data_IF_819301472875
#
_entry.id   IF_819301472875
#
_cell.length_a   1.000
_cell.length_b   1.000
_cell.length_c   1.000
_cell.angle_alpha   90.00
_cell.angle_beta   90.00
_cell.angle_gamma   90.00
#
_symmetry.space_group_name_H-M   'P 1'
#
loop_
_entity.id
_entity.type
_entity.pdbx_description
1 polymer ?
#
# COMPACT_ATOMS: atom_id res chain seq x y z
N UNK A 1 -29.40 28.60 -18.81
CA UNK A 1 -29.35 27.00 -17.75
C UNK A 1 -27.84 25.96 -18.37
N UNK A 2 -26.94 26.52 -17.65
CA UNK A 2 -25.29 26.16 -18.26
C UNK A 2 -24.82 25.07 -16.95
N UNK A 3 -25.16 23.70 -17.65
CA UNK A 3 -24.72 22.83 -16.95
C UNK A 3 -23.51 21.61 -17.11
N UNK A 4 -22.20 22.22 -17.52
CA UNK A 4 -20.82 21.71 -17.99
C UNK A 4 -20.10 22.18 -17.09
N UNK A 5 -19.59 21.73 -15.74
CA UNK A 5 -18.73 21.81 -14.76
C UNK A 5 -18.50 20.92 -14.07
N UNK A 6 -19.03 19.47 -13.62
CA UNK A 6 -18.80 18.51 -13.19
C UNK A 6 -17.86 17.67 -13.56
N UNK A 7 -17.41 18.33 -14.67
CA UNK A 7 -16.21 16.98 -15.65
C UNK A 7 -14.83 17.33 -15.05
N UNK A 8 -14.30 18.97 -14.75
CA UNK A 8 -13.01 19.10 -14.76
C UNK A 8 -12.78 18.86 -13.12
N UNK A 9 -13.86 18.67 -12.03
CA UNK A 9 -13.54 18.52 -10.74
C UNK A 9 -13.55 17.06 -10.46
N UNK A 10 -14.23 16.10 -10.88
CA UNK A 10 -13.74 14.75 -11.46
C UNK A 10 -12.49 14.32 -11.73
N UNK A 11 -12.31 15.03 -12.71
CA UNK A 11 -10.56 14.97 -13.48
C UNK A 11 -9.43 15.30 -12.25
N UNK A 12 -9.53 15.85 -11.90
CA UNK A 12 -8.68 16.82 -10.63
C UNK A 12 -8.65 15.55 -9.52
N UNK A 13 -9.95 15.24 -9.36
CA UNK A 13 -10.03 14.22 -7.99
C UNK A 13 -9.28 13.04 -8.35
N UNK A 14 -9.79 12.48 -9.41
CA UNK A 14 -8.79 11.52 -9.82
C UNK A 14 -7.36 11.93 -10.70
N UNK A 15 -7.08 12.43 -10.69
CA UNK A 15 -5.36 12.87 -10.53
C UNK A 15 -5.05 12.88 -9.15
N UNK A 16 -5.34 13.54 -8.53
CA UNK A 16 -4.83 13.75 -6.66
C UNK A 16 -4.90 12.73 -6.55
N UNK A 17 -6.04 11.48 -6.69
CA UNK A 17 -6.28 9.86 -6.08
C UNK A 17 -4.88 9.06 -6.48
N UNK A 18 -4.17 9.26 -8.52
CA UNK A 18 -3.27 9.15 -8.26
C UNK A 18 -2.24 8.96 -8.04
N UNK A 19 -2.07 10.48 -7.85
CA UNK A 19 -1.09 10.90 -7.15
C UNK A 19 -1.03 10.31 -6.11
N UNK A 20 -1.96 10.28 -4.57
CA UNK A 20 -1.65 9.82 -3.73
C UNK A 20 -1.01 8.12 -3.41
N UNK A 21 -1.88 7.67 -4.57
CA UNK A 21 -1.38 6.15 -5.08
C UNK A 21 0.32 6.04 -5.15
N UNK A 22 0.37 6.94 -6.12
CA UNK A 22 2.13 6.80 -6.84
C UNK A 22 3.28 7.40 -5.55
N UNK A 23 2.58 8.26 -4.76
CA UNK A 23 3.49 9.00 -3.50
C UNK A 23 3.19 7.49 -2.81
N UNK A 24 2.34 6.77 -2.27
CA UNK A 24 1.98 5.57 -1.31
C UNK A 24 3.19 4.35 -1.76
N UNK A 25 3.37 4.44 -2.86
CA UNK A 25 4.61 3.48 -3.41
C UNK A 25 6.14 3.71 -3.00
N UNK A 26 6.20 5.21 -3.10
CA UNK A 26 7.71 6.59 -3.15
C UNK A 26 7.47 6.07 -0.93
N UNK A 27 6.62 6.32 -0.77
CA UNK A 27 6.62 6.16 0.82
C UNK A 27 7.05 4.75 1.31
N UNK A 28 6.70 3.79 1.09
CA UNK A 28 6.96 2.27 1.07
C UNK A 28 8.20 2.05 0.57
N UNK A 29 8.90 2.64 -0.52
CA UNK A 29 10.38 2.19 -1.15
C UNK A 29 10.80 3.16 0.08
N UNK A 30 10.75 4.29 0.37
CA UNK A 30 12.09 4.90 1.60
C UNK A 30 11.66 3.86 2.76
N UNK A 31 10.24 3.46 3.50
CA UNK A 31 10.16 2.47 4.83
C UNK A 31 11.15 1.40 4.25
N UNK A 32 11.39 1.16 3.37
CA UNK A 32 12.16 -0.31 2.89
C UNK A 32 13.59 -0.13 3.06
N UNK A 33 13.95 1.16 2.61
CA UNK A 33 15.09 1.22 2.56
C UNK A 33 15.88 1.92 4.26
N UNK A 34 14.72 2.56 4.80
CA UNK A 34 15.21 2.60 6.13
C UNK A 34 15.30 1.16 7.01
N UNK A 35 14.93 0.16 6.43
CA UNK A 35 15.16 -1.11 7.23
C UNK A 35 16.21 -1.66 7.02
N UNK A 36 16.86 -1.20 5.81
CA UNK A 36 18.18 -1.77 5.13
C UNK A 36 19.55 -2.32 6.39
N UNK A 37 19.91 -3.09 6.27
CA UNK A 37 20.94 -3.17 6.85
C UNK A 37 22.32 -1.94 6.33
N UNK A 38 22.96 -2.13 7.44
CA UNK A 38 24.73 -1.15 7.11
C UNK A 38 23.99 -0.15 6.70
N UNK A 39 22.52 0.92 6.70
CA UNK A 39 22.99 2.39 6.57
C UNK A 39 23.03 2.87 8.14
N UNK A 40 23.44 3.95 8.47
CA UNK A 40 23.74 5.09 9.44
C UNK A 40 22.44 5.22 10.00
N UNK A 41 22.51 5.08 11.67
CA UNK A 41 21.27 6.12 12.19
C UNK A 41 20.96 7.34 11.63
N UNK A 42 21.47 8.31 11.73
CA UNK A 42 21.41 9.38 11.15
C UNK A 42 20.59 9.82 9.20
N UNK A 43 21.10 8.05 8.36
CA UNK A 43 20.27 8.03 7.30
C UNK A 43 19.05 7.42 7.34
N UNK A 44 18.88 6.41 8.57
CA UNK A 44 17.81 5.74 8.76
C UNK A 44 16.65 6.44 9.33
N UNK A 45 17.49 7.59 9.87
CA UNK A 45 16.15 8.57 10.76
C UNK A 45 15.97 10.15 9.96
N UNK A 46 16.45 10.12 8.64
CA UNK A 46 16.43 11.13 7.57
C UNK A 46 15.44 10.16 6.68
N UNK A 47 15.63 9.05 6.41
CA UNK A 47 14.32 8.35 5.87
C UNK A 47 13.12 8.08 6.58
N UNK A 48 13.24 8.13 7.54
CA UNK A 48 11.77 8.13 8.58
C UNK A 48 11.22 9.37 8.74
N UNK A 49 11.90 10.82 8.53
CA UNK A 49 11.36 11.82 8.46
C UNK A 49 10.46 12.29 7.27
N UNK A 50 10.93 11.39 6.40
CA UNK A 50 10.41 11.90 4.59
C UNK A 50 9.19 10.69 4.90
N UNK A 51 9.01 9.81 4.99
CA UNK A 51 7.95 8.70 5.13
C UNK A 51 6.67 9.51 6.47
N UNK A 52 7.37 10.27 7.02
CA UNK A 52 6.41 10.97 8.71
C UNK A 52 6.10 11.96 7.84
N UNK A 53 6.59 12.50 6.40
CA UNK A 53 6.40 14.16 5.82
C UNK A 53 5.06 13.41 4.93
N UNK A 54 5.38 12.34 4.41
CA UNK A 54 4.03 11.81 3.23
C UNK A 54 2.99 11.46 4.32
N UNK A 55 3.10 10.91 5.49
CA UNK A 55 1.80 10.28 6.01
C UNK A 55 0.87 11.50 6.60
N UNK A 56 1.88 12.65 7.03
CA UNK A 56 1.51 13.96 7.40
C UNK A 56 0.46 14.33 6.39
N UNK A 57 1.21 14.55 5.07
CA UNK A 57 0.78 15.52 3.93
C UNK A 57 -0.49 15.25 3.92
N UNK A 58 -1.18 12.94 3.44
CA UNK A 58 -1.88 12.53 2.86
C UNK A 58 -2.58 12.24 4.14
N UNK A 59 -3.02 12.35 5.40
CA UNK A 59 -3.89 11.94 6.69
C UNK A 59 -4.49 13.41 6.77
N UNK A 60 -3.84 14.52 6.79
CA UNK A 60 -4.85 15.90 6.84
C UNK A 60 -5.32 16.09 5.25
N UNK A 61 -5.55 15.54 4.34
CA UNK A 61 -5.95 15.93 2.66
C UNK A 61 -7.41 15.41 2.63
N UNK A 62 -8.01 15.50 1.50
CA UNK A 62 -9.14 15.09 0.64
C UNK A 62 -9.07 13.08 0.27
N UNK A 63 -8.15 12.77 0.71
CA UNK A 63 -8.10 11.17 0.62
C UNK A 63 -7.17 10.67 1.75
N UNK A 64 -7.73 11.32 2.97
CA UNK A 64 -6.96 10.60 4.14
C UNK A 64 -7.66 9.25 4.35
N UNK A 65 -8.74 9.10 4.05
CA UNK A 65 -9.05 7.86 4.35
C UNK A 65 -9.12 6.52 3.44
N UNK A 66 -8.76 7.36 1.88
CA UNK A 66 -7.89 6.09 1.12
C UNK A 66 -6.78 6.32 1.51
N UNK A 67 -5.94 6.90 2.08
CA UNK A 67 -4.47 7.06 2.63
C UNK A 67 -4.57 6.06 3.96
N UNK A 68 -5.32 5.82 4.95
CA UNK A 68 -5.43 5.71 6.08
C UNK A 68 -6.12 4.00 5.93
N UNK A 69 -6.85 3.82 4.67
CA UNK A 69 -7.20 2.65 4.33
C UNK A 69 -6.10 1.79 3.29
N UNK A 70 -5.66 2.08 2.75
CA UNK A 70 -4.06 1.86 1.91
C UNK A 70 -2.88 1.41 3.16
N UNK A 71 -2.87 2.07 3.82
CA UNK A 71 -2.37 1.70 5.11
C UNK A 71 -2.62 0.94 5.59
N UNK A 72 -3.46 -0.08 6.18
CA UNK A 72 -4.14 -0.74 6.78
C UNK A 72 -4.17 -2.00 6.11
N UNK A 73 -4.27 -1.71 4.99
CA UNK A 73 -4.63 -3.09 4.04
C UNK A 73 -3.01 -3.69 3.79
N UNK A 74 -2.26 -2.53 3.41
CA UNK A 74 -0.73 -2.75 3.72
C UNK A 74 -0.03 -3.83 4.81
N UNK A 75 -0.44 -3.10 5.89
CA UNK A 75 -0.16 -3.69 7.35
C UNK A 75 -0.60 -5.33 7.38
N UNK A 76 -2.09 -5.51 6.92
CA UNK A 76 -2.61 -6.74 7.08
C UNK A 76 -2.13 -7.53 6.22
N UNK A 77 -1.51 -7.10 4.92
CA UNK A 77 -1.18 -8.04 3.54
C UNK A 77 0.57 -8.20 4.59
N UNK A 78 1.21 -7.32 5.36
CA UNK A 78 2.06 -7.88 5.25
C UNK A 78 2.52 -8.60 6.58
N UNK A 79 1.53 -8.81 7.60
CA UNK A 79 0.74 -9.19 8.59
C UNK A 79 0.13 -10.71 9.09
N UNK A 80 -0.50 -10.88 7.77
CA UNK A 80 -2.00 -11.88 7.72
C UNK A 80 -1.89 -12.13 6.27
N UNK A 81 -1.32 -12.75 5.23
CA UNK A 81 -0.83 -12.67 4.04
C UNK A 81 -1.84 -13.75 3.39
N UNK A 82 -2.01 -14.95 3.88
CA UNK A 82 -3.02 -15.94 3.72
C UNK A 82 -4.38 -15.84 3.58
N UNK A 83 -4.96 -14.88 5.08
CA UNK A 83 -6.02 -14.40 5.51
C UNK A 83 -6.64 -13.23 4.32
N UNK A 84 -5.71 -12.55 3.85
CA UNK A 84 -5.70 -11.57 2.81
C UNK A 84 -5.91 -11.84 1.28
N UNK A 85 -4.95 -12.91 0.99
CA UNK A 85 -5.24 -13.67 0.01
C UNK A 85 -6.58 -14.52 -0.29
N UNK A 86 -7.03 -14.76 0.96
CA UNK A 86 -8.44 -15.65 0.71
C UNK A 86 -9.61 -14.78 0.76
N UNK A 87 -9.11 -13.54 1.54
CA UNK A 87 -10.45 -12.35 2.00
C UNK A 87 -10.74 -11.82 0.09
N UNK A 88 -9.45 -11.68 -0.39
CA UNK A 88 -9.62 -11.00 -1.71
C UNK A 88 -9.88 -11.70 -2.75
N UNK A 89 -9.82 -13.54 -2.83
CA UNK A 89 -10.52 -14.01 -3.75
C UNK A 89 -12.33 -14.11 -3.65
N UNK A 90 -12.20 -13.90 -2.27
CA UNK A 90 -13.87 -13.72 -2.16
C UNK A 90 -14.32 -12.87 -2.79
N UNK A 91 -13.92 -11.62 -2.59
CA UNK A 91 -13.97 -10.29 -3.10
C UNK A 91 -13.79 -10.30 -4.87
N UNK A 92 -13.20 -11.12 -5.62
CA UNK A 92 -12.70 -11.26 -6.85
C UNK A 92 -14.33 -12.07 -7.17
N UNK A 93 -14.52 -13.44 -6.46
CA UNK A 93 -15.45 -13.82 -6.82
C UNK A 93 -16.55 -13.11 -6.70
N UNK A 94 -17.21 -11.92 -5.81
CA UNK A 94 -18.15 -11.70 -5.73
C UNK A 94 -18.46 -10.30 -6.52
N UNK A 95 -17.14 -9.77 -7.06
CA UNK A 95 -17.51 -9.22 -8.47
C UNK A 95 -17.82 -9.48 -9.81
N UNK A 96 -17.16 -11.07 -9.56
CA UNK A 96 -17.36 -12.09 -11.19
C UNK A 96 -18.49 -12.31 -11.13
N UNK A 97 -19.88 -12.57 -10.17
CA UNK A 97 -20.88 -13.11 -9.71
C UNK A 97 -22.14 -11.79 -9.64
N UNK A 98 -21.70 -10.83 -9.59
CA UNK A 98 -22.88 -9.82 -8.96
C UNK A 98 -22.44 -8.45 -9.77
N UNK A 99 -20.88 -8.41 -10.03
CA UNK A 99 -20.41 -6.99 -10.92
C UNK A 99 -19.97 -6.45 -9.61
N UNK A 100 -19.74 -6.30 -8.26
CA UNK A 100 -19.61 -6.04 -7.21
C UNK A 100 -19.29 -6.15 -6.38
N UNK A 101 -18.18 -6.42 -5.16
CA UNK A 101 -17.74 -6.84 -4.33
C UNK A 101 -18.98 -6.14 -2.98
N UNK A 102 -19.61 -6.63 -2.30
CA UNK A 102 -20.30 -6.40 -1.08
C UNK A 102 -19.37 -5.51 0.43
N UNK A 103 -19.83 -4.41 0.65
CA UNK A 103 -18.55 -3.10 1.68
C UNK A 103 -17.82 -2.75 0.40
N UNK A 104 -16.87 -3.59 0.09
CA UNK A 104 -15.79 -2.53 -0.61
C UNK A 104 -16.23 -2.06 -1.98
N UNK A 105 -15.80 -0.44 -1.91
CA UNK A 105 -16.06 0.13 -3.57
C UNK A 105 -15.12 0.05 -4.48
N UNK A 106 -14.97 0.64 -5.22
CA UNK A 106 -13.73 0.62 -6.51
C UNK A 106 -12.10 1.04 -5.67
N UNK A 107 -12.24 2.29 -5.10
CA UNK A 107 -11.23 2.79 -4.83
C UNK A 107 -10.49 1.96 -3.78
N UNK A 108 -11.42 1.54 -2.96
CA UNK A 108 -11.08 0.13 -1.63
C UNK A 108 -10.44 -0.44 -2.49
N UNK A 109 -11.16 -1.70 -2.99
CA UNK A 109 -10.99 -2.16 -4.25
C UNK A 109 -8.97 -1.93 -4.77
N UNK A 110 -9.07 -1.52 -5.40
CA UNK A 110 -7.80 -0.63 -5.82
C UNK A 110 -6.52 -0.68 -4.81
N UNK A 111 -7.09 -0.19 -3.36
CA UNK A 111 -6.01 0.02 -2.47
C UNK A 111 -5.86 -1.38 -1.96
N UNK A 112 -6.77 -2.61 -1.68
CA UNK A 112 -6.22 -3.56 -1.68
C UNK A 112 -5.32 -4.57 -2.43
N UNK A 113 -5.96 -4.76 -4.15
CA UNK A 113 -4.94 -4.95 -4.86
C UNK A 113 -3.90 -4.20 -5.22
N UNK A 114 -3.32 -2.89 -5.01
CA UNK A 114 -1.62 -2.23 -4.41
C UNK A 114 -1.07 -2.32 -3.42
N UNK A 115 -1.96 -2.54 -2.42
CA UNK A 115 -1.09 -2.95 -1.24
C UNK A 115 -0.28 -4.81 -0.69
N UNK A 116 -1.29 -5.43 -1.82
CA UNK A 116 -1.16 -6.49 -2.02
C UNK A 116 0.50 -6.78 -3.16
N UNK A 117 0.36 -5.82 -4.36
CA UNK A 117 1.24 -6.10 -5.19
C UNK A 117 2.63 -5.51 -4.08
N UNK A 118 2.54 -4.28 -3.59
CA UNK A 118 3.37 -4.07 -2.63
C UNK A 118 4.10 -5.09 -1.88
N UNK A 119 3.06 -5.37 -0.91
CA UNK A 119 3.84 -6.43 -0.14
C UNK A 119 4.42 -7.80 -0.60
N UNK A 120 4.35 -8.33 -1.61
CA UNK A 120 4.37 -9.00 -2.63
C UNK A 120 5.92 -9.43 -2.94
N UNK A 121 6.10 -7.55 -3.30
CA UNK A 121 7.50 -7.29 -3.60
C UNK A 121 8.61 -7.31 -2.62
N UNK A 122 7.44 -6.50 -1.17
CA UNK A 122 8.45 -6.89 -0.45
C UNK A 122 9.15 -8.27 -0.07
N UNK A 123 8.04 -8.78 0.01
CA UNK A 123 8.16 -10.75 0.00
C UNK A 123 9.56 -11.03 -0.38
N UNK A 124 9.35 -10.84 -1.93
CA UNK A 124 10.75 -11.45 -2.75
C UNK A 124 11.83 -10.79 -2.27
N UNK A 125 11.89 -9.14 -2.23
CA UNK A 125 13.19 -8.47 -1.45
C UNK A 125 14.04 -9.19 -0.41
N UNK A 126 13.44 -9.16 0.62
CA UNK A 126 13.06 -9.74 2.05
C UNK A 126 13.91 -11.00 1.79
N UNK A 127 13.12 -12.17 0.85
CA UNK A 127 14.02 -13.56 0.11
C UNK A 127 15.32 -13.49 -0.31
N UNK A 128 15.43 -12.39 -0.89
CA UNK A 128 16.80 -12.22 -1.56
C UNK A 128 18.41 -11.31 -0.63
N UNK A 129 17.63 -10.91 0.11
CA UNK A 129 18.42 -10.12 1.57
C UNK A 129 18.80 -11.31 2.43
N UNK A 130 18.14 -12.06 2.27
CA UNK A 130 18.16 -12.96 3.83
C UNK A 130 18.07 -14.38 3.24
N UNK A 131 18.86 -15.06 2.42
CA UNK A 131 18.53 -16.54 1.50
C UNK A 131 18.83 -17.48 2.37
N UNK A 132 19.30 -17.41 3.90
CA UNK A 132 19.34 -18.24 5.05
C UNK A 132 18.16 -18.46 5.78
N UNK A 133 17.26 -18.01 5.47
CA UNK A 133 16.03 -17.81 6.52
C UNK A 133 15.12 -18.71 5.57
N UNK A 134 15.65 -19.02 4.15
CA UNK A 134 14.79 -20.00 3.37
C UNK A 134 15.64 -20.97 3.93
N UNK A 135 16.82 -21.39 4.02
CA UNK A 135 17.25 -22.49 4.08
C UNK A 135 17.09 -23.33 5.59
N UNK A 136 16.20 -22.62 6.83
CA UNK A 136 16.08 -22.80 7.70
C UNK A 136 17.50 -23.27 8.89
N UNK A 137 18.28 -22.54 8.42
CA UNK A 137 19.65 -22.48 9.16
C UNK A 137 19.53 -21.55 10.44
N UNK A 138 19.20 -20.56 10.51
CA UNK A 138 19.00 -20.15 11.64
C UNK A 138 18.31 -20.90 12.96
N UNK A 139 18.18 -22.48 12.84
CA UNK A 139 17.55 -23.02 14.25
C UNK A 139 18.97 -23.39 14.95
N UNK A 140 20.05 -23.46 14.63
CA UNK A 140 21.27 -24.02 15.21
C UNK A 140 22.32 -22.98 15.32
N UNK A 141 22.47 -21.81 16.09
CA UNK A 141 23.47 -21.04 16.73
C UNK A 141 23.41 -21.35 18.81
#
# INVERSE_FOLDING_TARGET
MSTVSSGGDELMHREHEDLMRSEFHDRTTLAWQADRPGISDAEQASLHGQVADYDQRWSGGPHADDWQYLSNALRDWQTRPDEMDSYLAVLDYQRRAFGRPEGVDETQWQSLVQAHNIAHEDRIRQRYQHPERDLGLERWR
#
